data_IF_724483939637
#
_entry.id   IF_724483939637
#
_cell.length_a   1.000
_cell.length_b   1.000
_cell.length_c   1.000
_cell.angle_alpha   90.00
_cell.angle_beta   90.00
_cell.angle_gamma   90.00
#
_symmetry.space_group_name_H-M   'P 1'
#
loop_
_entity.id
_entity.type
_entity.pdbx_description
1 polymer ?
#
# COMPACT_ATOMS: atom_id res chain seq x y z
N UNK A 1 19.85 -16.60 24.99
CA UNK A 1 19.53 -17.08 23.59
C UNK A 1 18.54 -16.17 23.31
N UNK A 2 19.33 -15.08 22.19
CA UNK A 2 18.56 -14.17 21.71
C UNK A 2 18.11 -15.01 19.88
N UNK A 3 17.39 -14.30 19.33
CA UNK A 3 17.30 -15.20 17.87
C UNK A 3 16.70 -14.06 16.96
N UNK A 4 17.04 -13.67 16.52
CA UNK A 4 16.53 -12.63 15.60
C UNK A 4 16.33 -12.87 14.04
N UNK A 5 14.74 -12.67 13.60
CA UNK A 5 14.25 -12.74 12.22
C UNK A 5 14.90 -12.20 11.73
N UNK A 6 15.65 -12.76 10.52
CA UNK A 6 16.57 -12.69 8.99
C UNK A 6 15.46 -12.52 7.85
N UNK A 7 14.46 -13.18 7.91
CA UNK A 7 14.29 -13.46 6.73
C UNK A 7 12.35 -14.20 6.40
N UNK A 8 11.51 -13.27 6.48
CA UNK A 8 10.29 -13.53 5.54
C UNK A 8 9.79 -14.60 4.33
N UNK A 9 9.52 -15.41 4.67
CA UNK A 9 9.29 -16.54 3.71
C UNK A 9 7.49 -16.23 3.19
N UNK A 10 7.89 -16.54 1.79
CA UNK A 10 6.24 -16.32 1.10
C UNK A 10 6.54 -17.08 -0.64
N UNK A 11 5.03 -17.55 -0.83
CA UNK A 11 4.98 -18.73 -1.96
C UNK A 11 3.73 -18.19 -3.03
N UNK A 12 4.23 -18.62 -4.37
CA UNK A 12 2.89 -18.34 -4.82
C UNK A 12 2.02 -18.56 -4.91
N UNK A 13 0.44 -18.21 -4.61
CA UNK A 13 -0.56 -18.74 -4.40
C UNK A 13 -1.61 -18.91 -5.56
N UNK A 14 -1.41 -18.00 -5.92
CA UNK A 14 -2.04 -17.45 -7.75
C UNK A 14 -1.79 -16.38 -8.23
N UNK A 15 -2.26 -16.88 -9.86
CA UNK A 15 -1.52 -15.46 -10.47
C UNK A 15 -2.48 -14.95 -11.20
N UNK A 16 -2.89 -13.32 -10.87
CA UNK A 16 -4.03 -12.59 -11.66
C UNK A 16 -3.50 -11.50 -12.71
N UNK A 17 -4.54 -11.36 -13.13
CA UNK A 17 -4.42 -10.49 -14.44
C UNK A 17 -4.64 -9.10 -13.38
N UNK A 18 -3.18 -8.01 -14.03
CA UNK A 18 -3.56 -6.51 -12.85
C UNK A 18 -4.67 -5.73 -13.99
N UNK A 19 -5.76 -5.29 -13.12
CA UNK A 19 -6.86 -4.60 -14.18
C UNK A 19 -6.38 -2.98 -15.00
N UNK A 20 -5.17 -2.29 -14.20
CA UNK A 20 -4.56 -0.92 -14.96
C UNK A 20 -3.53 -1.58 -16.41
N UNK A 21 -2.68 -2.38 -15.67
CA UNK A 21 -1.83 -3.16 -16.84
C UNK A 21 -1.43 -3.72 -17.61
N UNK A 22 -2.68 -4.77 -17.23
CA UNK A 22 -3.38 -6.16 -17.96
C UNK A 22 -2.07 -7.32 -17.80
N UNK A 23 -0.86 -7.18 -17.23
CA UNK A 23 -0.04 -7.69 -17.08
C UNK A 23 -0.25 -8.72 -16.04
N UNK A 24 0.50 -10.60 -16.10
CA UNK A 24 0.19 -11.30 -15.28
C UNK A 24 0.73 -10.89 -13.89
N UNK A 25 0.27 -10.64 -12.76
CA UNK A 25 1.23 -10.57 -11.53
C UNK A 25 0.94 -12.28 -10.48
N UNK A 26 1.88 -12.41 -9.73
CA UNK A 26 1.72 -13.58 -8.87
C UNK A 26 1.15 -12.76 -7.14
N UNK A 27 0.27 -13.85 -6.97
CA UNK A 27 -0.20 -13.40 -5.17
C UNK A 27 0.85 -13.96 -4.76
N UNK A 28 1.38 -13.66 -3.70
CA UNK A 28 2.19 -14.46 -2.72
C UNK A 28 1.60 -14.06 -0.82
N UNK A 29 1.54 -15.50 -0.45
CA UNK A 29 1.03 -15.63 0.94
C UNK A 29 2.44 -16.24 1.85
N UNK A 30 2.12 -15.25 2.96
CA UNK A 30 3.87 -15.13 3.85
C UNK A 30 3.42 -16.45 4.52
N UNK A 31 4.31 -17.99 4.55
CA UNK A 31 4.13 -19.04 5.30
C UNK A 31 5.05 -19.35 6.31
N UNK A 32 5.39 -18.85 7.37
CA UNK A 32 6.60 -18.47 8.13
C UNK A 32 8.04 -17.80 7.66
N UNK A 33 8.97 -17.45 8.67
CA UNK A 33 10.56 -16.81 8.60
C UNK A 33 11.26 -17.73 9.00
N UNK A 34 12.81 -17.20 8.60
CA UNK A 34 13.91 -17.71 9.02
C UNK A 34 14.61 -16.86 10.10
N UNK A 35 15.07 -17.60 11.31
CA UNK A 35 15.68 -16.74 12.38
C UNK A 35 17.12 -17.27 11.95
N UNK A 36 17.93 -16.56 13.02
CA UNK A 36 19.37 -16.71 13.51
C UNK A 36 19.70 -16.70 14.73
N UNK A 37 20.08 -17.76 14.67
CA UNK A 37 20.49 -17.71 16.88
C UNK A 37 21.92 -17.15 16.88
N UNK A 38 22.34 -16.93 18.30
CA UNK A 38 23.39 -16.70 18.67
C UNK A 38 24.57 -17.17 18.05
N UNK A 39 24.29 -18.26 18.06
CA UNK A 39 25.63 -19.19 17.63
C UNK A 39 25.83 -19.25 15.90
N UNK A 40 25.00 -18.36 15.32
CA UNK A 40 25.07 -18.12 13.92
C UNK A 40 24.19 -19.40 13.43
N UNK A 41 23.40 -20.16 13.82
CA UNK A 41 23.01 -21.28 13.69
C UNK A 41 21.34 -20.88 13.28
N UNK A 42 21.02 -21.18 11.81
CA UNK A 42 19.81 -20.46 11.33
C UNK A 42 18.58 -22.28 11.03
N UNK A 43 17.53 -21.48 11.51
CA UNK A 43 15.97 -22.65 11.26
C UNK A 43 15.10 -21.47 10.74
N UNK A 44 14.26 -22.47 10.45
CA UNK A 44 12.80 -22.07 10.00
C UNK A 44 12.03 -22.19 10.51
N UNK A 45 10.68 -21.42 11.04
CA UNK A 45 9.69 -21.53 11.14
C UNK A 45 8.81 -21.30 10.48
N UNK A 46 7.42 -22.46 9.99
CA UNK A 46 6.73 -22.18 9.71
C UNK A 46 5.37 -22.02 10.42
N UNK A 47 4.64 -21.37 9.57
CA UNK A 47 3.04 -21.59 10.09
C UNK A 47 2.28 -22.69 10.13
N UNK A 48 1.76 -23.12 11.25
CA UNK A 48 1.16 -24.39 11.76
C UNK A 48 0.23 -24.65 10.73
N UNK A 49 -0.62 -23.61 10.33
CA UNK A 49 -1.64 -24.40 9.74
C UNK A 49 -1.70 -24.21 7.73
N UNK A 50 -0.06 -23.92 7.46
CA UNK A 50 0.45 -24.10 6.47
C UNK A 50 0.48 -25.50 5.50
N UNK A 51 -0.58 -25.64 5.19
CA UNK A 51 -0.76 -27.37 3.74
C UNK A 51 0.34 -26.96 2.39
N UNK A 52 1.78 -27.63 2.91
CA UNK A 52 2.40 -27.13 1.27
C UNK A 52 2.24 -28.21 0.42
N UNK A 53 1.24 -29.43 0.40
CA UNK A 53 0.97 -30.14 -0.59
C UNK A 53 -0.57 -29.10 -1.54
N UNK A 54 -0.99 -28.67 -0.47
CA UNK A 54 -2.07 -27.86 -1.20
C UNK A 54 -1.11 -26.65 -2.60
N UNK A 55 0.01 -26.27 -2.09
CA UNK A 55 0.40 -24.96 -3.11
C UNK A 55 0.41 -25.99 -5.02
N UNK A 56 0.60 -24.53 -5.22
CA UNK A 56 0.46 -24.72 -6.62
C UNK A 56 2.02 -24.96 -7.24
N UNK A 57 2.11 -25.79 -7.98
CA UNK A 57 3.77 -26.55 -8.16
C UNK A 57 3.60 -27.02 -9.31
N UNK A 58 4.77 -27.34 -10.48
CA UNK A 58 5.07 -27.52 -11.66
C UNK A 58 4.76 -28.89 -11.52
N UNK A 59 4.59 -29.55 -12.66
CA UNK A 59 4.18 -31.02 -12.74
C UNK A 59 5.34 -31.65 -13.15
N UNK A 60 5.32 -32.98 -12.50
CA UNK A 60 6.39 -33.75 -12.17
C UNK A 60 7.44 -33.30 -11.11
N UNK A 61 6.93 -32.14 -10.14
CA UNK A 61 8.24 -31.64 -9.43
C UNK A 61 7.23 -31.79 -7.82
N UNK A 62 8.11 -32.48 -6.76
CA UNK A 62 7.30 -32.98 -5.59
C UNK A 62 7.80 -31.74 -4.61
N UNK A 63 8.86 -30.70 -4.86
CA UNK A 63 8.90 -29.32 -4.02
C UNK A 63 8.14 -28.29 -4.32
N UNK A 64 7.92 -27.69 -3.20
CA UNK A 64 7.32 -26.44 -3.44
C UNK A 64 8.57 -24.85 -3.83
N UNK A 65 8.15 -24.23 -4.23
CA UNK A 65 9.49 -23.07 -4.62
C UNK A 65 8.77 -21.78 -3.30
N UNK A 66 9.99 -21.63 -2.65
CA UNK A 66 9.77 -20.52 -1.40
C UNK A 66 10.47 -19.32 -2.07
N UNK A 67 10.32 -18.07 -1.69
CA UNK A 67 10.97 -16.74 -2.09
C UNK A 67 11.35 -16.23 -0.17
N UNK A 68 12.71 -15.86 -0.37
CA UNK A 68 13.06 -15.24 0.50
C UNK A 68 13.72 -13.89 0.70
N UNK A 69 12.88 -13.05 1.46
CA UNK A 69 12.46 -11.33 1.56
C UNK A 69 13.55 -11.58 2.97
N UNK A 70 14.72 -10.72 2.87
CA UNK A 70 15.50 -10.04 3.84
C UNK A 70 14.53 -9.26 4.49
N UNK A 71 14.72 -9.32 6.17
CA UNK A 71 14.10 -8.13 7.13
C UNK A 71 15.25 -6.95 6.65
N UNK A 72 15.44 -6.22 6.13
CA UNK A 72 16.31 -4.72 6.31
C UNK A 72 15.65 -3.86 7.00
N UNK A 73 16.07 -3.52 8.53
CA UNK A 73 15.94 -1.90 8.80
C UNK A 73 14.56 -2.80 9.72
N UNK A 74 13.80 -3.51 9.61
CA UNK A 74 13.02 -3.51 11.28
C UNK A 74 13.61 -3.43 12.71
N UNK A 75 14.37 -2.52 13.17
CA UNK A 75 14.66 -2.32 14.24
C UNK A 75 14.26 -3.14 15.01
N UNK A 76 14.66 -4.36 15.82
CA UNK A 76 14.07 -5.58 17.17
C UNK A 76 13.62 -4.75 18.12
N UNK A 77 11.99 -4.01 18.10
CA UNK A 77 11.42 -3.60 19.06
C UNK A 77 9.77 -3.76 18.79
N UNK A 78 9.55 -5.16 19.37
CA UNK A 78 8.40 -5.64 19.43
C UNK A 78 7.54 -6.35 18.56
N UNK A 79 6.74 -7.75 18.67
CA UNK A 79 6.32 -8.51 18.31
C UNK A 79 5.17 -7.47 18.08
N UNK A 80 4.57 -7.17 16.55
CA UNK A 80 2.97 -6.90 16.48
C UNK A 80 2.61 -7.60 15.54
N UNK A 81 1.73 -8.13 15.20
CA UNK A 81 0.59 -8.84 14.80
C UNK A 81 0.24 -7.43 13.90
N UNK A 82 -0.22 -8.17 12.42
CA UNK A 82 -0.95 -7.45 11.36
C UNK A 82 -2.21 -7.21 12.00
N UNK A 83 -2.45 -6.14 12.60
CA UNK A 83 -3.71 -5.38 12.98
C UNK A 83 -4.27 -4.77 11.53
N UNK A 84 -5.05 -5.06 10.93
CA UNK A 84 -5.57 -4.13 10.02
C UNK A 84 -5.72 -2.58 9.94
N UNK A 85 -5.21 -2.28 9.11
CA UNK A 85 -4.67 -0.61 9.13
C UNK A 85 -6.03 0.38 9.88
N UNK A 86 -5.75 0.43 11.15
CA UNK A 86 -6.67 1.24 11.96
C UNK A 86 -6.46 2.42 11.44
N UNK A 87 -7.07 3.31 11.10
CA UNK A 87 -7.40 4.69 10.45
C UNK A 87 -6.80 5.58 12.00
N UNK A 88 -5.61 6.07 11.38
CA UNK A 88 -5.15 6.88 12.28
C UNK A 88 -6.27 8.34 12.07
N UNK A 89 -6.43 8.43 13.29
CA UNK A 89 -7.37 9.58 13.80
C UNK A 89 -6.31 10.87 13.17
N UNK A 90 -7.02 11.40 11.91
CA UNK A 90 -6.26 13.05 11.05
C UNK A 90 -5.74 13.60 12.29
N UNK A 91 -4.20 13.29 12.17
CA UNK A 91 -3.33 15.04 12.67
C UNK A 91 -4.52 15.79 11.31
N UNK A 92 -4.85 16.69 12.30
CA UNK A 92 -5.23 18.18 11.35
C UNK A 92 -3.95 18.97 11.15
N UNK A 93 -3.56 18.33 9.54
CA UNK A 93 -2.81 18.96 8.75
C UNK A 93 -3.68 20.13 8.16
N UNK A 94 -3.62 21.46 8.35
CA UNK A 94 -4.69 22.34 8.28
C UNK A 94 -4.14 22.76 6.72
N UNK A 95 -4.72 22.05 6.16
CA UNK A 95 -4.66 22.03 4.45
C UNK A 95 -4.67 23.33 4.14
N UNK A 96 -3.56 24.51 3.15
CA UNK A 96 -4.07 25.82 3.06
C UNK A 96 -3.77 25.60 1.51
N UNK A 97 -4.62 26.63 0.95
CA UNK A 97 -4.52 26.93 -0.68
C UNK A 97 -2.87 27.87 -0.74
N UNK A 98 -1.90 26.85 -1.58
CA UNK A 98 -0.87 27.45 -2.21
C UNK A 98 -0.69 28.57 -2.73
N UNK A 99 -1.61 29.40 -3.35
CA UNK A 99 -2.07 30.94 -3.67
C UNK A 99 -2.35 32.01 -2.67
N UNK A 100 -2.69 31.31 -1.75
CA UNK A 100 -3.22 32.80 -0.68
C UNK A 100 -3.42 31.93 1.08
N UNK A 101 -2.73 30.88 1.18
CA UNK A 101 -2.44 30.33 2.52
C UNK A 101 -3.65 30.50 3.16
N UNK A 102 -4.64 30.14 2.48
CA UNK A 102 -5.91 30.33 3.70
C UNK A 102 -6.23 28.58 3.48
N UNK A 103 -6.74 28.60 4.78
CA UNK A 103 -7.00 27.23 5.39
C UNK A 103 -8.37 26.64 4.30
N UNK A 104 -8.04 25.30 3.66
CA UNK A 104 -8.74 24.74 2.90
C UNK A 104 -10.36 23.73 4.14
N UNK A 105 -11.61 24.23 3.64
CA UNK A 105 -12.16 23.12 4.37
C UNK A 105 -12.43 22.05 4.24
N UNK A 106 -13.07 20.80 4.98
CA UNK A 106 -12.69 19.47 4.54
C UNK A 106 -13.48 19.11 3.24
N UNK A 107 -14.12 19.69 2.96
CA UNK A 107 -14.48 19.03 0.88
C UNK A 107 -13.67 19.95 0.32
N UNK A 108 -13.07 21.18 0.02
CA UNK A 108 -12.06 21.24 -0.52
C UNK A 108 -10.86 20.84 -0.41
N UNK A 109 -10.76 20.27 0.97
CA UNK A 109 -9.44 18.90 0.88
C UNK A 109 -9.71 17.76 -0.11
N UNK A 110 -10.90 16.99 0.28
CA UNK A 110 -11.09 15.63 -0.25
C UNK A 110 -10.99 16.28 -2.09
N UNK A 111 -11.61 17.28 -2.41
CA UNK A 111 -11.43 17.55 -4.00
C UNK A 111 -10.11 17.87 -4.34
N UNK A 112 -9.36 18.56 -3.63
CA UNK A 112 -7.76 18.83 -3.88
C UNK A 112 -7.15 17.59 -4.03
N UNK A 113 -7.03 16.75 -3.22
CA UNK A 113 -6.84 15.56 -3.63
C UNK A 113 -7.00 14.30 -4.51
N UNK A 114 -8.17 14.40 -4.97
CA UNK A 114 -9.41 13.97 -5.95
C UNK A 114 -8.66 14.49 -7.54
N UNK A 115 -7.90 15.01 -7.66
CA UNK A 115 -7.50 16.05 -9.21
C UNK A 115 -6.99 14.95 -10.24
N UNK A 116 -5.96 13.88 -9.70
CA UNK A 116 -5.69 12.82 -10.56
C UNK A 116 -6.34 11.98 -11.02
N UNK A 117 -7.96 11.71 -10.46
CA UNK A 117 -8.43 10.78 -11.27
C UNK A 117 -9.63 11.58 -12.12
N UNK A 118 -10.46 12.39 -11.50
CA UNK A 118 -11.04 13.46 -12.32
C UNK A 118 -10.54 15.45 -12.10
N UNK A 119 -10.17 15.46 -13.08
CA UNK A 119 -9.39 16.67 -13.64
C UNK A 119 -11.19 17.68 -14.03
N UNK A 120 -10.92 18.94 -13.19
CA UNK A 120 -11.97 19.58 -13.28
C UNK A 120 -12.23 20.13 -15.25
N UNK A 121 -13.50 20.52 -15.12
CA UNK A 121 -13.59 20.75 -16.27
C UNK A 121 -13.84 23.10 -16.11
N UNK A 122 -13.32 23.36 -17.53
CA UNK A 122 -13.80 24.62 -17.99
C UNK A 122 -14.84 24.77 -19.03
N UNK A 123 -16.02 25.52 -18.71
CA UNK A 123 -17.27 25.76 -19.76
C UNK A 123 -17.87 26.47 -18.96
N UNK A 124 -18.01 27.57 -19.94
CA UNK A 124 -18.87 28.92 -20.25
C UNK A 124 -17.47 30.22 -19.20
N UNK A 125 -16.34 29.74 -19.32
CA UNK A 125 -15.94 30.91 -18.81
C UNK A 125 -16.05 30.39 -17.16
N UNK A 126 -16.02 29.53 -16.57
CA UNK A 126 -16.24 29.02 -15.42
C UNK A 126 -15.39 27.31 -15.46
N UNK A 127 -14.90 27.62 -13.84
CA UNK A 127 -14.76 26.13 -13.25
C UNK A 127 -15.55 25.60 -12.69
N UNK A 128 -15.71 24.36 -13.47
CA UNK A 128 -16.66 23.24 -12.28
C UNK A 128 -16.19 22.18 -12.01
N UNK A 129 -16.22 21.35 -11.24
CA UNK A 129 -16.02 19.91 -10.81
C UNK A 129 -16.47 19.08 -11.72
N UNK A 130 -15.82 17.88 -11.98
CA UNK A 130 -16.47 16.97 -13.32
C UNK A 130 -18.10 15.95 -12.52
N UNK A 131 -18.88 16.69 -11.10
CA UNK A 131 -19.85 16.09 -10.63
C UNK A 131 -21.23 17.09 -10.77
N UNK A 132 -20.60 18.15 -11.82
CA UNK A 132 -21.07 19.46 -12.19
C UNK A 132 -21.60 20.38 -11.01
N UNK A 133 -20.83 20.10 -10.04
CA UNK A 133 -21.08 21.09 -9.18
C UNK A 133 -20.39 22.82 -9.03
N UNK A 134 -20.54 23.97 -9.14
CA UNK A 134 -19.84 25.01 -9.19
C UNK A 134 -18.98 25.03 -8.03
N UNK A 135 -17.62 25.25 -8.62
CA UNK A 135 -16.06 25.76 -7.48
C UNK A 135 -16.30 27.03 -7.04
N UNK A 136 -15.75 26.73 -5.58
CA UNK A 136 -15.67 27.84 -4.72
C UNK A 136 -14.56 28.74 -5.64
N UNK A 137 -14.75 30.04 -5.37
CA UNK A 137 -13.58 31.21 -5.78
C UNK A 137 -12.39 30.79 -5.26
N UNK A 138 -12.31 29.93 -4.10
CA UNK A 138 -10.72 30.07 -3.60
C UNK A 138 -10.14 28.40 -4.65
N UNK A 139 -11.17 27.54 -4.98
CA UNK A 139 -11.10 26.44 -5.99
C UNK A 139 -10.35 26.80 -7.51
N UNK A 140 -11.35 27.73 -7.75
CA UNK A 140 -11.59 28.37 -9.28
C UNK A 140 -10.32 29.12 -9.51
N UNK A 141 -9.56 29.93 -8.34
CA UNK A 141 -8.20 30.95 -8.44
C UNK A 141 -7.31 30.11 -8.18
N UNK A 142 -7.19 28.98 -7.74
CA UNK A 142 -6.40 27.56 -7.53
C UNK A 142 -6.01 27.14 -9.39
N UNK A 143 -6.99 26.76 -10.27
CA UNK A 143 -6.53 26.14 -11.20
C UNK A 143 -6.52 27.34 -12.36
N UNK A 144 -7.07 28.43 -12.29
CA UNK A 144 -6.59 29.22 -13.37
C UNK A 144 -5.13 29.94 -13.14
N UNK A 145 -4.18 29.54 -12.18
CA UNK A 145 -3.24 29.39 -11.77
C UNK A 145 -2.65 28.59 -11.66
N UNK A 146 -2.63 27.54 -12.73
CA UNK A 146 -1.86 26.40 -12.85
C UNK A 146 -1.75 26.33 -13.93
N UNK A 147 -2.53 26.83 -15.35
CA UNK A 147 -1.91 26.89 -16.67
C UNK A 147 -1.14 28.04 -16.69
#
# INVERSE_FOLDING_TARGET
MATRKINDLAVAIETYKDPQTGMDKNKYLNIGVEMEADDGGRFIILESHINLAALPRKPGKSGVMVSKYPVEGRNDNNGQQQTPPQQQAPQTQTFVWPHNNQPMNPQEVARYQNQQINPPLFHNGQWSWSDGQPMTQNEATHYSKQQ
#
